data_IF_384346831267
#
_entry.id   IF_384346831267
#
_cell.length_a   1.000
_cell.length_b   1.000
_cell.length_c   1.000
_cell.angle_alpha   90.00
_cell.angle_beta   90.00
_cell.angle_gamma   90.00
#
_symmetry.space_group_name_H-M   'P 1'
#
loop_
_entity.id
_entity.type
_entity.pdbx_description
1 polymer ?
#
# COMPACT_ATOMS: atom_id res chain seq x y z
N UNK A 1 -7.53 27.58 -12.13
CA UNK A 1 -6.42 26.68 -11.00
C UNK A 1 -6.90 26.55 -10.16
N UNK A 2 -7.78 25.09 -10.15
CA UNK A 2 -8.00 24.07 -9.34
C UNK A 2 -6.54 22.88 -8.94
N UNK A 3 -6.46 22.30 -7.97
CA UNK A 3 -5.55 21.25 -7.87
C UNK A 3 -6.71 20.41 -8.72
N UNK A 4 -5.93 19.05 -8.68
CA UNK A 4 -6.63 17.72 -9.00
C UNK A 4 -7.83 17.75 -8.06
N UNK A 5 -7.09 17.38 -6.88
CA UNK A 5 -7.62 16.92 -5.74
C UNK A 5 -9.24 17.98 -5.18
N UNK A 6 -9.17 19.10 -5.48
CA UNK A 6 -10.16 20.13 -5.45
C UNK A 6 -10.66 20.09 -6.51
N UNK A 7 -10.57 19.19 -7.62
CA UNK A 7 -11.68 19.30 -8.91
C UNK A 7 -12.25 17.86 -8.76
N UNK A 8 -11.56 17.17 -8.21
CA UNK A 8 -12.56 15.47 -7.67
C UNK A 8 -13.01 15.79 -6.74
N UNK A 9 -12.92 16.55 -5.16
CA UNK A 9 -13.19 16.51 -4.36
C UNK A 9 -15.10 16.17 -4.55
N UNK A 10 -15.77 17.64 -5.06
CA UNK A 10 -17.43 17.11 -5.03
C UNK A 10 -17.81 16.42 -5.96
N UNK A 11 -16.75 15.79 -6.93
CA UNK A 11 -17.39 15.16 -8.29
C UNK A 11 -17.13 13.78 -8.00
N UNK A 12 -16.04 13.04 -7.00
CA UNK A 12 -16.05 11.97 -7.18
C UNK A 12 -16.10 11.37 -5.68
N UNK A 13 -14.93 12.08 -4.74
CA UNK A 13 -14.73 11.89 -3.36
C UNK A 13 -15.72 11.88 -2.71
N UNK A 14 -16.11 12.83 -2.82
CA UNK A 14 -17.52 13.10 -1.84
C UNK A 14 -18.95 12.14 -2.09
N UNK A 15 -18.98 12.21 -3.05
CA UNK A 15 -20.04 11.14 -3.65
C UNK A 15 -19.66 9.54 -3.42
N UNK A 16 -18.82 9.04 -3.42
CA UNK A 16 -18.01 7.98 -3.25
C UNK A 16 -18.01 8.04 -1.74
N UNK A 17 -18.11 8.79 -1.03
CA UNK A 17 -17.53 8.73 1.01
C UNK A 17 -16.32 8.63 0.45
N UNK A 18 -15.36 9.10 0.21
CA UNK A 18 -14.09 9.16 0.20
C UNK A 18 -13.83 10.44 1.05
N UNK A 19 -13.53 10.43 2.14
CA UNK A 19 -13.62 11.49 3.29
C UNK A 19 -12.18 12.42 3.28
N UNK A 20 -11.15 11.43 3.18
CA UNK A 20 -9.37 12.73 3.80
C UNK A 20 -8.71 11.51 2.59
N UNK A 21 -8.93 12.33 0.82
CA UNK A 21 -7.88 11.52 0.27
C UNK A 21 -6.85 12.98 0.31
N UNK A 22 -5.42 12.09 -0.11
CA UNK A 22 -4.04 12.98 0.22
C UNK A 22 -3.57 12.73 -1.06
N UNK A 23 -3.44 13.44 -1.67
CA UNK A 23 -2.46 13.51 -3.21
C UNK A 23 -1.29 14.79 -3.01
N UNK A 24 -0.44 14.05 -3.61
CA UNK A 24 1.26 14.61 -3.56
C UNK A 24 1.26 15.48 -4.71
N UNK A 25 2.15 16.77 -4.62
CA UNK A 25 2.51 17.55 -5.44
C UNK A 25 3.97 18.11 -5.20
N UNK A 26 3.97 18.83 -6.72
CA UNK A 26 5.37 19.13 -6.76
C UNK A 26 5.70 20.24 -5.66
N UNK A 27 7.09 20.73 -5.51
CA UNK A 27 7.10 21.94 -4.68
C UNK A 27 6.28 23.07 -5.02
N UNK A 28 6.31 23.48 -6.50
CA UNK A 28 4.99 24.48 -6.65
C UNK A 28 4.10 24.48 -7.04
N UNK A 29 3.56 23.25 -6.32
CA UNK A 29 2.14 22.95 -5.40
C UNK A 29 1.07 21.93 -7.07
N UNK A 30 1.88 21.98 -7.91
CA UNK A 30 1.27 20.79 -9.06
C UNK A 30 0.94 19.74 -8.76
N UNK A 31 -0.29 19.06 -8.91
CA UNK A 31 -0.47 17.69 -8.22
C UNK A 31 0.13 16.58 -9.16
N UNK A 32 0.42 15.67 -8.61
CA UNK A 32 1.04 14.66 -9.58
C UNK A 32 0.29 13.83 -9.94
N UNK A 33 0.41 13.56 -11.33
CA UNK A 33 -0.42 12.97 -12.43
C UNK A 33 -0.41 11.46 -12.62
N UNK A 34 0.71 11.02 -12.17
CA UNK A 34 0.53 9.71 -12.44
C UNK A 34 0.73 8.66 -11.11
N UNK A 35 1.02 9.07 -10.01
CA UNK A 35 1.09 8.55 -8.64
C UNK A 35 1.09 9.58 -7.49
N UNK A 36 0.37 9.01 -6.53
CA UNK A 36 0.73 9.91 -5.30
C UNK A 36 -0.83 10.22 -4.67
N UNK A 37 -1.91 9.45 -4.79
CA UNK A 37 -3.11 9.65 -4.15
C UNK A 37 -2.79 8.40 -3.43
N UNK A 38 -3.60 8.80 -1.57
CA UNK A 38 -3.40 8.29 -0.66
C UNK A 38 -5.08 7.73 -0.50
N UNK A 39 -5.57 6.66 -0.63
CA UNK A 39 -6.76 6.48 0.26
C UNK A 39 -6.63 4.91 0.72
N UNK A 40 -8.20 4.83 1.54
CA UNK A 40 -8.42 3.60 1.90
C UNK A 40 -8.24 2.43 1.32
N UNK A 41 -8.27 1.45 1.54
CA UNK A 41 -8.34 0.26 0.58
C UNK A 41 -9.49 -0.03 0.47
N UNK A 42 -10.82 0.38 1.17
CA UNK A 42 -12.22 0.12 0.80
C UNK A 42 -12.91 0.98 0.35
N UNK A 43 -12.19 2.19 0.18
CA UNK A 43 -12.38 3.46 -0.91
C UNK A 43 -11.73 3.14 -2.06
N UNK A 44 -10.48 2.42 -2.55
CA UNK A 44 -10.42 1.69 -3.60
C UNK A 44 -11.58 0.59 -4.68
N UNK A 45 -12.01 -0.01 -3.58
CA UNK A 45 -12.96 -1.04 -4.01
C UNK A 45 -14.43 -0.28 -4.45
N UNK A 46 -14.94 0.93 -3.47
CA UNK A 46 -15.34 1.94 -4.12
C UNK A 46 -15.96 2.46 -5.33
N UNK A 47 -14.25 2.88 -5.88
CA UNK A 47 -14.00 3.53 -7.40
C UNK A 47 -14.46 2.09 -7.88
N UNK A 48 -13.95 0.77 -7.65
CA UNK A 48 -13.79 0.09 -8.75
C UNK A 48 -15.26 -0.71 -9.19
N UNK A 49 -16.34 -0.42 -7.93
CA UNK A 49 -17.39 -0.69 -7.77
C UNK A 49 -18.42 0.56 -8.97
N UNK A 50 -17.96 1.71 -8.86
CA UNK A 50 -18.26 2.90 -9.57
C UNK A 50 -18.09 1.99 -10.88
N UNK A 51 -16.99 1.30 -11.68
CA UNK A 51 -16.36 1.36 -12.68
C UNK A 51 -17.54 -0.43 -12.73
N UNK A 52 -17.41 -1.10 -12.45
CA UNK A 52 -17.96 -2.36 -12.76
C UNK A 52 -19.97 -1.93 -12.56
N UNK A 53 -20.40 -0.56 -11.93
CA UNK A 53 -21.64 -0.54 -12.35
C UNK A 53 -21.57 0.78 -13.46
N UNK A 54 -21.05 0.63 -14.53
CA UNK A 54 -20.83 1.40 -15.61
C UNK A 54 -21.18 2.65 -15.13
N UNK A 55 -19.90 3.22 -14.24
CA UNK A 55 -20.44 5.04 -13.52
C UNK A 55 -21.23 5.54 -13.13
N UNK A 56 -22.43 4.51 -12.49
CA UNK A 56 -23.53 4.46 -11.50
C UNK A 56 -22.82 4.33 -10.01
N UNK A 57 -23.73 5.64 -9.21
CA UNK A 57 -23.28 5.18 -8.18
C UNK A 57 -24.43 6.07 -7.29
N UNK A 58 -25.44 4.99 -6.14
CA UNK A 58 -26.45 5.35 -5.63
C UNK A 58 -27.70 5.93 -6.26
N UNK A 59 -27.55 5.55 -7.95
CA UNK A 59 -28.83 5.73 -8.70
C UNK A 59 -28.70 7.30 -9.54
N UNK A 60 -26.74 7.26 -9.54
CA UNK A 60 -26.99 8.75 -9.79
C UNK A 60 -25.66 8.42 -11.15
N UNK A 61 -25.40 8.96 -12.54
CA UNK A 61 -24.38 8.68 -12.93
C UNK A 61 -23.52 9.65 -12.95
N UNK A 62 -22.20 9.52 -12.25
CA UNK A 62 -21.10 10.14 -12.05
C UNK A 62 -20.29 10.13 -12.92
N UNK A 63 -19.57 8.69 -13.68
CA UNK A 63 -18.94 8.79 -15.34
C UNK A 63 -19.46 8.33 -16.11
N UNK A 64 -19.63 8.94 -17.37
CA UNK A 64 -20.66 8.36 -18.37
C UNK A 64 -20.09 6.82 -18.17
N UNK A 65 -21.19 6.16 -18.63
CA UNK A 65 -21.33 4.75 -19.29
C UNK A 65 -20.07 4.43 -20.68
N UNK A 66 -20.63 5.44 -21.58
CA UNK A 66 -19.42 5.39 -22.62
C UNK A 66 -18.28 5.53 -22.71
N UNK A 67 -17.75 6.57 -21.63
CA UNK A 67 -16.29 6.68 -21.26
C UNK A 67 -16.13 5.40 -20.36
N UNK A 68 -16.51 4.37 -19.50
CA UNK A 68 -16.10 3.84 -18.67
C UNK A 68 -15.83 2.66 -19.80
N UNK A 69 -16.89 2.19 -20.47
CA UNK A 69 -16.56 1.06 -22.07
C UNK A 69 -15.23 1.63 -22.60
N UNK A 70 -15.33 2.56 -22.89
CA UNK A 70 -13.99 2.80 -23.61
C UNK A 70 -12.91 3.16 -22.75
N UNK A 71 -12.81 3.48 -22.00
CA UNK A 71 -11.73 3.30 -20.71
C UNK A 71 -10.92 2.03 -20.12
N UNK A 72 -11.68 0.84 -20.04
CA UNK A 72 -11.63 -0.11 -19.79
C UNK A 72 -11.27 -0.97 -20.74
N UNK A 73 -11.62 -0.79 -22.36
CA UNK A 73 -11.64 -1.77 -23.57
C UNK A 73 -10.41 -1.39 -23.95
N UNK A 74 -9.69 -2.04 -25.07
CA UNK A 74 -8.42 -2.34 -25.40
C UNK A 74 -8.20 -1.18 -26.22
N UNK A 75 -7.45 0.10 -25.71
CA UNK A 75 -7.06 1.34 -26.97
C UNK A 75 -5.90 0.99 -27.27
N UNK A 76 -4.86 0.54 -26.72
CA UNK A 76 -3.10 -0.31 -27.40
C UNK A 76 -2.92 -1.49 -27.27
N UNK A 77 -2.21 -1.94 -27.52
CA UNK A 77 -1.60 -3.53 -27.07
C UNK A 77 -0.40 -2.99 -26.13
N UNK A 78 -0.28 -3.84 -25.61
CA UNK A 78 1.07 -4.11 -24.25
C UNK A 78 1.91 -5.28 -24.37
N UNK A 79 1.70 -5.92 -25.70
CA UNK A 79 2.33 -7.49 -25.75
C UNK A 79 1.11 -9.05 -26.36
N UNK A 80 1.60 -10.02 -26.45
CA UNK A 80 1.07 -10.75 -27.16
C UNK A 80 0.92 -12.56 -25.81
N UNK A 81 1.71 -12.35 -25.08
CA UNK A 81 2.03 -13.18 -24.07
C UNK A 81 0.09 -13.64 -23.38
N UNK A 82 -0.84 -14.71 -23.81
CA UNK A 82 -1.82 -14.84 -23.00
C UNK A 82 -1.85 -15.46 -21.48
N UNK A 83 -1.21 -15.85 -20.89
CA UNK A 83 -0.13 -15.72 -19.58
C UNK A 83 -0.24 -14.79 -18.86
N UNK A 84 0.25 -13.39 -19.75
CA UNK A 84 0.46 -12.59 -18.70
C UNK A 84 -0.57 -11.31 -18.09
N UNK A 85 -0.45 -10.98 -17.39
CA UNK A 85 -1.61 -10.08 -17.39
C UNK A 85 -1.09 -8.54 -17.59
N UNK A 86 -0.05 -8.47 -18.35
CA UNK A 86 0.99 -7.53 -18.20
C UNK A 86 0.95 -7.35 -19.98
N UNK A 87 0.23 -8.41 -20.91
CA UNK A 87 0.09 -8.05 -22.03
C UNK A 87 -1.31 -8.56 -22.31
N UNK A 88 -2.34 -8.40 -21.94
CA UNK A 88 -3.60 -8.23 -22.16
C UNK A 88 -4.18 -6.87 -22.94
N UNK A 89 -3.47 -5.90 -23.15
CA UNK A 89 -4.24 -4.46 -23.49
C UNK A 89 -3.85 -3.56 -22.47
N UNK A 90 -3.98 -2.12 -22.96
CA UNK A 90 -4.12 -1.10 -22.71
C UNK A 90 -5.38 -0.19 -22.45
N UNK A 91 -6.36 0.38 -21.86
CA UNK A 91 -7.12 1.33 -21.98
C UNK A 91 -6.67 2.40 -21.38
N UNK A 92 -7.66 3.48 -20.69
CA UNK A 92 -7.47 4.79 -20.72
C UNK A 92 -6.87 4.64 -19.11
N UNK A 93 -5.77 4.43 -18.55
CA UNK A 93 -4.81 4.02 -17.46
C UNK A 93 -5.87 3.34 -16.99
N UNK A 94 -6.22 1.87 -17.51
CA UNK A 94 -6.72 0.48 -16.81
C UNK A 94 -5.77 -0.43 -17.79
N UNK A 95 -5.37 -1.02 -16.97
CA UNK A 95 -4.49 -2.57 -17.67
C UNK A 95 -5.98 -3.93 -17.83
N UNK A 96 -5.68 -4.35 -18.75
CA UNK A 96 -6.26 -5.23 -19.14
C UNK A 96 -5.64 -6.61 -18.33
N UNK A 97 -6.36 -7.39 -18.32
CA UNK A 97 -5.67 -8.87 -17.55
C UNK A 97 -6.39 -10.16 -18.12
N UNK A 98 -6.24 -11.10 -17.77
CA UNK A 98 -6.59 -12.41 -17.87
C UNK A 98 -8.06 -12.71 -17.41
N UNK A 99 -9.19 -13.46 -17.96
CA UNK A 99 -10.03 -13.65 -17.45
C UNK A 99 -11.24 -12.42 -17.52
N UNK A 100 -11.00 -11.78 -18.51
CA UNK A 100 -11.79 -10.60 -19.14
C UNK A 100 -11.91 -9.75 -17.91
N UNK A 101 -10.64 -9.71 -17.12
CA UNK A 101 -10.77 -8.70 -15.93
C UNK A 101 -10.05 -7.24 -16.25
N UNK A 102 -10.66 -6.18 -15.98
CA UNK A 102 -9.11 -4.99 -15.84
C UNK A 102 -8.95 -4.28 -14.43
N UNK A 103 -8.01 -3.57 -14.44
CA UNK A 103 -7.92 -3.11 -13.71
C UNK A 103 -6.98 -1.68 -13.38
N UNK A 104 -6.83 -1.20 -12.42
CA UNK A 104 -6.28 0.10 -11.82
C UNK A 104 -4.73 -0.67 -10.82
N UNK A 105 -3.72 -0.77 -11.35
CA UNK A 105 -2.49 -1.17 -10.31
C UNK A 105 -1.47 0.25 -10.47
N UNK A 106 -1.42 0.08 -9.33
CA UNK A 106 0.60 1.32 -8.81
C UNK A 106 1.28 0.14 -8.30
N UNK A 107 2.69 0.83 -8.12
CA UNK A 107 3.71 0.13 -7.42
C UNK A 107 3.74 -0.95 -6.78
N UNK A 108 4.12 -1.89 -6.27
CA UNK A 108 4.16 -2.95 -5.09
C UNK A 108 3.13 -3.42 -5.19
N UNK A 109 1.70 -3.81 -5.68
CA UNK A 109 0.63 -4.81 -5.83
C UNK A 109 -0.30 -3.84 -5.20
N UNK A 110 -0.74 -2.39 -5.90
CA UNK A 110 -2.01 -2.01 -5.33
C UNK A 110 -2.82 -2.38 -6.47
N UNK A 111 -3.68 -2.73 -6.08
CA UNK A 111 -4.44 -2.94 -7.10
C UNK A 111 -6.14 -2.79 -6.81
N UNK A 112 -6.86 -2.51 -7.90
CA UNK A 112 -8.33 -2.02 -7.89
C UNK A 112 -8.51 -3.12 -9.35
N UNK A 113 -8.84 -4.49 -9.13
CA UNK A 113 -9.02 -5.42 -10.16
C UNK A 113 -10.91 -5.29 -10.09
N UNK A 114 -11.49 -5.36 -11.25
CA UNK A 114 -12.87 -5.39 -11.31
C UNK A 114 -13.37 -6.95 -12.49
N UNK A 115 -13.76 -7.48 -12.11
CA UNK A 115 -14.27 -8.76 -12.60
C UNK A 115 -16.08 -8.71 -13.33
N UNK A 116 -16.05 -8.29 -14.30
CA UNK A 116 -17.31 -7.76 -14.85
C UNK A 116 -18.20 -9.24 -14.86
N UNK A 117 -17.52 -10.07 -15.65
CA UNK A 117 -18.40 -11.78 -15.50
C UNK A 117 -18.93 -12.29 -13.68
N UNK A 118 -18.13 -11.94 -12.71
CA UNK A 118 -18.45 -12.74 -11.36
C UNK A 118 -19.26 -11.46 -10.76
N UNK A 119 -19.10 -10.31 -11.45
CA UNK A 119 -19.88 -9.32 -10.35
C UNK A 119 -19.49 -8.69 -8.96
N UNK A 120 -18.40 -8.99 -9.51
CA UNK A 120 -16.89 -8.33 -8.32
C UNK A 120 -16.08 -7.42 -8.58
N UNK A 121 -15.42 -7.02 -7.18
CA UNK A 121 -14.30 -5.78 -6.83
C UNK A 121 -13.47 -6.58 -6.12
N UNK A 122 -12.20 -6.39 -6.64
CA UNK A 122 -11.58 -7.28 -5.65
C UNK A 122 -10.23 -5.59 -5.41
N UNK A 123 -10.03 -5.07 -3.85
CA UNK A 123 -9.38 -3.61 -4.05
C UNK A 123 -8.07 -4.68 -2.99
N UNK A 124 -6.71 -4.24 -2.80
CA UNK A 124 -5.73 -4.96 -2.71
C UNK A 124 -4.40 -3.28 -2.16
N UNK A 125 -4.25 -3.44 -1.21
CA UNK A 125 -3.10 -2.71 -0.86
C UNK A 125 -2.10 -3.34 -0.43
N UNK A 126 -0.85 -3.36 -0.80
CA UNK A 126 0.40 -4.70 -0.64
C UNK A 126 1.54 -3.80 -0.67
N UNK A 127 2.74 -4.53 -0.48
CA UNK A 127 3.84 -3.59 -0.71
C UNK A 127 4.98 -4.93 -0.85
N UNK A 128 4.57 -5.53 -2.06
CA UNK A 128 5.27 -6.73 -2.72
C UNK A 128 6.53 -6.00 -3.31
N UNK A 129 6.89 -7.03 -4.09
CA UNK A 129 8.21 -6.46 -5.02
C UNK A 129 7.68 -7.55 -6.35
N UNK A 130 7.05 -9.01 -6.66
CA UNK A 130 6.77 -9.77 -7.43
C UNK A 130 5.10 -9.22 -7.56
N UNK A 131 4.51 -8.50 -7.97
CA UNK A 131 3.71 -7.94 -7.89
C UNK A 131 2.45 -8.66 -8.80
N UNK A 132 3.29 -10.13 -9.89
CA UNK A 132 2.52 -10.70 -10.89
C UNK A 132 1.75 -11.91 -9.59
N UNK A 133 2.70 -12.44 -8.39
CA UNK A 133 2.73 -13.59 -7.65
C UNK A 133 0.91 -12.72 -6.69
N UNK A 134 1.00 -11.67 -6.60
CA UNK A 134 -0.55 -11.18 -5.59
C UNK A 134 -1.96 -11.27 -6.66
N UNK A 135 -1.63 -11.08 -8.57
CA UNK A 135 -2.76 -11.80 -9.37
C UNK A 135 -2.73 -12.73 -9.23
N UNK A 136 -1.62 -13.83 -9.57
CA UNK A 136 -1.91 -15.17 -9.35
C UNK A 136 -2.72 -15.52 -8.10
N UNK A 137 -2.75 -15.19 -7.35
CA UNK A 137 -3.36 -15.74 -5.77
C UNK A 137 -5.14 -15.40 -6.41
N UNK A 138 -5.28 -14.31 -6.52
CA UNK A 138 -6.47 -13.56 -6.84
C UNK A 138 -6.92 -14.97 -7.90
N UNK A 139 -6.57 -15.10 -9.32
CA UNK A 139 -6.85 -16.34 -10.00
C UNK A 139 -6.89 -17.65 -9.52
N UNK A 140 -6.29 -17.98 -8.97
CA UNK A 140 -6.03 -19.58 -8.39
C UNK A 140 -6.72 -19.70 -7.19
N UNK A 141 -7.07 -18.79 -6.46
CA UNK A 141 -7.65 -18.89 -5.15
C UNK A 141 -9.34 -17.77 -4.86
N UNK A 142 -9.34 -16.93 -5.10
CA UNK A 142 -10.61 -16.45 -5.56
C UNK A 142 -11.43 -16.45 -6.48
N UNK A 143 -10.79 -16.59 -7.83
CA UNK A 143 -11.57 -16.34 -8.91
C UNK A 143 -12.52 -17.61 -8.71
N UNK A 144 -12.19 -18.65 -8.56
CA UNK A 144 -12.72 -20.17 -8.82
C UNK A 144 -13.99 -20.05 -7.36
N UNK A 145 -13.51 -19.76 -6.26
CA UNK A 145 -14.41 -19.33 -5.28
C UNK A 145 -15.74 -18.60 -5.47
N UNK A 146 -16.04 -17.38 -6.18
CA UNK A 146 -16.64 -17.02 -6.39
C UNK A 146 -17.97 -17.44 -7.69
N UNK A 147 -19.12 -17.61 -7.09
CA UNK A 147 -19.92 -18.45 -7.41
C UNK A 147 -21.30 -17.70 -8.13
N UNK A 148 -22.25 -17.86 -8.90
CA UNK A 148 -22.94 -17.37 -9.61
C UNK A 148 -24.34 -17.44 -8.63
N UNK A 149 -24.44 -17.80 -7.70
CA UNK A 149 -25.41 -18.16 -6.67
C UNK A 149 -25.12 -18.07 -5.19
N UNK A 150 -25.61 -17.00 -4.00
CA UNK A 150 -25.54 -16.76 -3.02
C UNK A 150 -24.61 -18.20 -2.30
N UNK A 151 -23.82 -18.14 -1.75
CA UNK A 151 -23.42 -19.59 -0.77
C UNK A 151 -23.95 -19.87 -0.11
N UNK A 152 -24.77 -20.99 1.01
CA UNK A 152 -25.40 -21.22 1.72
C UNK A 152 -24.33 -20.53 3.44
N UNK A 153 -25.39 -20.37 4.24
CA UNK A 153 -24.96 -19.93 5.35
C UNK A 153 -23.80 -20.71 5.89
N UNK A 154 -22.68 -20.60 6.13
CA UNK A 154 -21.73 -21.61 6.81
C UNK A 154 -21.38 -20.65 8.40
N UNK A 155 -22.00 -20.83 9.20
CA UNK A 155 -22.13 -19.95 10.43
C UNK A 155 -20.25 -20.33 11.00
N UNK A 156 -19.74 -21.66 11.29
CA UNK A 156 -18.34 -22.19 11.61
C UNK A 156 -17.44 -22.13 10.69
N UNK A 157 -17.99 -21.97 9.16
CA UNK A 157 -16.32 -21.68 8.58
C UNK A 157 -16.48 -19.78 8.66
N UNK A 158 -17.50 -18.94 8.57
CA UNK A 158 -17.76 -17.37 8.51
C UNK A 158 -16.67 -16.83 10.05
N UNK A 159 -17.23 -17.79 11.03
CA UNK A 159 -16.20 -17.74 12.45
C UNK A 159 -14.72 -17.73 11.99
N UNK A 160 -14.16 -18.83 11.80
CA UNK A 160 -12.96 -19.27 11.42
C UNK A 160 -12.34 -18.37 10.47
N UNK A 161 -12.94 -17.64 9.57
CA UNK A 161 -12.44 -16.33 8.52
C UNK A 161 -12.60 -15.25 9.46
N UNK A 162 -13.16 -14.63 10.17
CA UNK A 162 -13.39 -13.49 11.26
C UNK A 162 -11.84 -13.77 11.53
N UNK A 163 -11.71 -14.94 12.91
CA UNK A 163 -10.48 -15.18 13.60
C UNK A 163 -9.90 -15.12 13.19
N UNK A 164 -9.28 -15.45 11.46
CA UNK A 164 -8.35 -15.41 11.08
C UNK A 164 -7.96 -14.22 10.59
N UNK A 165 -9.04 -13.03 9.84
CA UNK A 165 -8.67 -11.98 9.59
C UNK A 165 -8.41 -11.22 10.79
N UNK A 166 -8.59 -11.03 11.32
CA UNK A 166 -8.10 -10.89 13.30
C UNK A 166 -7.13 -10.46 13.37
N UNK A 167 -6.81 -12.01 12.94
CA UNK A 167 -5.27 -12.20 13.40
C UNK A 167 -4.52 -12.29 12.80
N UNK A 168 -4.21 -11.54 11.44
CA UNK A 168 -3.90 -10.93 10.95
C UNK A 168 -2.27 -9.96 10.81
N UNK A 169 -1.85 -10.31 10.89
CA UNK A 169 -0.36 -9.36 10.92
C UNK A 169 0.80 -9.77 10.39
N UNK A 170 1.83 -8.44 9.64
CA UNK A 170 3.08 -8.59 9.40
C UNK A 170 3.86 -9.14 10.24
N UNK A 171 4.83 -9.97 10.73
CA UNK A 171 5.79 -10.65 11.84
C UNK A 171 6.34 -9.55 11.76
N UNK A 172 6.50 -8.93 13.13
CA UNK A 172 8.05 -8.00 13.26
C UNK A 172 9.45 -9.27 12.84
N UNK A 173 10.16 -8.57 12.96
CA UNK A 173 11.54 -9.33 12.11
C UNK A 173 11.91 -9.91 13.68
N UNK A 174 12.32 -11.32 13.32
CA UNK A 174 13.18 -12.05 14.76
C UNK A 174 14.56 -11.78 14.80
N UNK A 175 14.95 -11.48 15.80
CA UNK A 175 16.15 -11.45 16.07
C UNK A 175 16.83 -11.49 17.56
N UNK A 176 17.86 -11.00 17.82
CA UNK A 176 18.60 -11.83 19.50
C UNK A 176 18.21 -10.26 20.47
N UNK A 177 17.85 -10.78 21.45
CA UNK A 177 17.84 -9.24 22.14
C UNK A 177 18.79 -8.85 22.91
N UNK A 178 20.33 -8.91 22.30
CA UNK A 178 21.25 -8.73 22.77
C UNK A 178 22.24 -8.51 21.47
N UNK A 179 23.06 -7.64 21.11
CA UNK A 179 24.24 -7.87 20.19
C UNK A 179 25.51 -7.35 20.28
N UNK A 180 27.29 -7.31 20.60
CA UNK A 180 27.50 -6.86 20.69
C UNK A 180 27.91 -5.78 19.53
N UNK A 181 27.98 -5.58 18.10
CA UNK A 181 27.40 -4.62 17.72
C UNK A 181 26.24 -3.55 17.91
N UNK A 182 25.19 -3.56 18.32
CA UNK A 182 24.04 -3.08 19.07
C UNK A 182 24.70 -2.07 20.73
N UNK A 183 25.64 -2.71 21.23
CA UNK A 183 26.40 -2.10 22.45
C UNK A 183 27.30 -0.88 22.10
N UNK A 184 28.18 -1.45 20.71
CA UNK A 184 28.66 0.33 20.47
C UNK A 184 27.81 0.79 19.48
N UNK A 185 26.92 0.98 19.05
CA UNK A 185 26.20 2.34 18.67
C UNK A 185 24.59 2.70 19.00
N UNK A 186 24.35 1.90 20.11
CA UNK A 186 23.46 2.74 20.96
C UNK A 186 23.93 4.05 21.92
N UNK A 187 22.93 5.18 22.42
CA UNK A 187 23.61 6.21 22.75
C UNK A 187 24.67 6.97 22.05
N UNK A 188 25.17 6.62 20.98
CA UNK A 188 25.87 7.36 20.11
C UNK A 188 24.86 8.03 18.63
N UNK A 189 25.23 9.49 18.46
CA UNK A 189 25.23 9.90 17.31
C UNK A 189 26.23 9.85 16.12
N UNK A 190 25.03 9.68 14.94
CA UNK A 190 26.31 9.40 13.55
C UNK A 190 26.09 10.41 12.79
N UNK A 191 27.22 11.20 12.16
CA UNK A 191 26.95 12.75 11.55
C UNK A 191 27.14 12.23 10.34
N UNK A 192 26.43 12.36 9.22
CA UNK A 192 27.04 12.37 7.72
C UNK A 192 26.98 13.59 7.00
N UNK A 193 28.22 13.60 6.15
CA UNK A 193 28.98 15.11 5.11
C UNK A 193 27.55 15.21 4.41
N UNK A 194 27.49 16.26 3.14
CA UNK A 194 26.33 16.84 2.66
C UNK A 194 25.91 15.29 1.93
N UNK A 195 24.53 15.28 1.29
CA UNK A 195 24.18 14.03 0.61
C UNK A 195 22.91 14.42 0.23
N UNK A 196 22.42 13.57 -1.17
CA UNK A 196 21.44 14.09 -1.53
C UNK A 196 20.01 14.19 -0.86
N UNK A 197 19.90 12.95 0.46
CA UNK A 197 18.90 13.07 1.46
C UNK A 197 18.71 13.97 2.43
N UNK A 198 19.84 14.93 2.65
CA UNK A 198 19.92 15.90 3.58
C UNK A 198 19.57 15.32 5.04
N UNK A 199 20.20 13.93 4.92
CA UNK A 199 20.38 13.23 6.44
C UNK A 199 21.69 14.06 6.77
N UNK A 200 21.85 14.79 7.99
CA UNK A 200 22.88 15.11 8.44
C UNK A 200 23.10 13.86 9.88
N UNK A 201 22.11 13.60 10.60
CA UNK A 201 22.61 12.39 11.67
C UNK A 201 21.60 11.29 12.17
N UNK A 202 22.09 10.53 12.26
CA UNK A 202 21.30 9.43 12.79
C UNK A 202 22.09 8.81 14.10
N UNK A 203 20.86 8.93 15.28
CA UNK A 203 21.20 8.30 16.66
C UNK A 203 20.11 7.02 17.09
N UNK A 204 20.55 6.22 17.84
CA UNK A 204 19.78 4.70 18.70
C UNK A 204 19.77 4.89 19.94
N UNK A 205 18.81 5.53 20.23
CA UNK A 205 18.75 4.96 22.20
C UNK A 205 18.22 4.05 22.31
N UNK A 206 18.33 3.47 23.88
CA UNK A 206 17.72 2.44 24.07
C UNK A 206 16.79 2.80 25.42
N UNK A 207 14.99 2.63 24.99
CA UNK A 207 14.47 2.87 26.62
C UNK A 207 14.88 1.53 27.25
N UNK A 208 15.09 2.14 28.32
CA UNK A 208 15.13 1.11 29.38
C UNK A 208 13.54 0.40 30.22
N UNK A 209 13.06 -0.52 29.63
CA UNK A 209 11.55 -1.40 30.35
C UNK A 209 11.70 -1.88 30.99
N UNK A 210 11.55 -2.88 32.06
CA UNK A 210 11.16 -4.39 32.27
C UNK A 210 10.50 -5.04 31.15
N UNK A 211 10.52 -6.28 30.70
CA UNK A 211 10.16 -7.14 29.78
C UNK A 211 9.76 -6.54 28.33
N UNK A 212 8.13 -6.34 27.98
CA UNK A 212 7.88 -5.65 26.58
C UNK A 212 8.13 -4.59 26.69
N UNK A 213 8.41 -3.45 27.54
CA UNK A 213 8.72 -2.21 27.49
C UNK A 213 9.67 -1.93 26.97
N UNK A 214 10.72 -2.66 26.35
CA UNK A 214 11.97 -2.27 26.07
C UNK A 214 11.41 -1.71 24.47
N UNK A 215 11.76 -0.02 24.00
CA UNK A 215 11.76 0.45 22.58
C UNK A 215 13.15 0.53 22.31
N UNK A 216 13.62 0.96 20.85
CA UNK A 216 14.69 1.50 20.57
C UNK A 216 14.08 2.65 19.91
N UNK A 217 15.06 3.96 20.38
CA UNK A 217 14.30 5.46 19.76
C UNK A 217 15.21 5.39 18.50
N UNK A 218 15.00 5.43 17.36
CA UNK A 218 15.62 6.27 16.85
C UNK A 218 15.75 7.21 15.95
N UNK A 219 16.86 8.22 16.33
CA UNK A 219 16.53 9.79 15.99
C UNK A 219 17.15 10.41 14.38
N UNK A 220 16.77 10.77 13.81
CA UNK A 220 16.72 11.20 12.58
C UNK A 220 17.12 12.83 12.52
N UNK A 221 18.20 13.39 11.85
CA UNK A 221 17.89 14.66 11.64
C UNK A 221 18.08 14.81 10.35
N UNK A 222 17.45 15.39 9.44
CA UNK A 222 17.05 15.67 8.07
C UNK A 222 16.79 17.20 7.47
N UNK A 223 17.34 17.74 6.92
CA UNK A 223 17.38 19.08 6.57
C UNK A 223 16.74 19.67 7.47
N UNK A 224 17.60 19.97 8.70
CA UNK A 224 16.95 20.59 10.02
C UNK A 224 16.85 20.19 11.12
N UNK A 225 15.07 19.02 10.70
CA UNK A 225 14.26 18.75 10.80
C UNK A 225 14.84 17.44 12.16
N UNK A 226 14.79 17.17 13.51
CA UNK A 226 14.64 16.23 13.61
C UNK A 226 13.43 15.55 13.95
N UNK A 227 13.64 14.25 14.04
CA UNK A 227 12.64 13.10 13.69
C UNK A 227 12.88 12.45 15.34
N UNK A 228 12.05 11.34 15.88
CA UNK A 228 11.69 10.54 16.63
C UNK A 228 11.15 9.49 16.00
N UNK A 229 11.50 8.29 15.88
CA UNK A 229 10.55 7.01 15.62
C UNK A 229 10.79 5.96 16.87
N UNK A 230 10.01 5.29 17.44
CA UNK A 230 9.62 4.20 18.35
C UNK A 230 9.94 3.46 17.81
N UNK A 231 10.37 1.97 17.92
CA UNK A 231 10.90 1.05 17.44
C UNK A 231 10.84 0.06 18.56
N UNK A 232 9.63 -0.70 18.27
CA UNK A 232 9.15 -1.87 19.27
C UNK A 232 10.26 -2.87 19.50
N UNK A 233 10.48 -4.10 20.28
CA UNK A 233 11.03 -5.02 20.46
C UNK A 233 10.47 -6.11 19.98
N UNK A 234 9.62 -6.77 19.13
CA UNK A 234 9.42 -7.64 18.46
C UNK A 234 7.61 -7.86 18.54
N UNK A 235 7.82 -6.74 18.09
CA UNK A 235 6.04 -5.80 17.70
C UNK A 235 5.84 -3.91 17.50
N UNK A 236 5.22 -4.18 16.48
CA UNK A 236 5.34 -2.76 15.77
C UNK A 236 4.63 -1.81 16.59
N UNK A 237 5.51 -1.01 16.63
CA UNK A 237 5.12 0.65 17.76
C UNK A 237 4.26 1.53 16.09
N UNK A 238 2.66 1.36 16.12
CA UNK A 238 2.32 2.76 15.08
C UNK A 238 2.70 4.11 15.38
N UNK A 239 3.23 4.67 15.00
CA UNK A 239 3.79 6.28 14.83
C UNK A 239 3.51 7.12 13.94
N UNK A 240 4.26 7.98 13.18
CA UNK A 240 4.43 9.08 12.40
C UNK A 240 5.34 8.76 11.80
N UNK A 241 6.03 9.31 10.81
CA UNK A 241 7.39 9.48 10.11
C UNK A 241 7.64 10.38 9.45
N UNK A 242 8.28 11.22 8.95
CA UNK A 242 8.83 11.73 7.71
C UNK A 242 10.52 11.22 6.68
N UNK A 243 10.15 10.26 6.34
CA UNK A 243 11.81 9.63 5.39
C UNK A 243 12.41 10.87 4.35
N UNK A 244 12.39 12.14 4.33
CA UNK A 244 13.45 12.90 3.72
C UNK A 244 12.00 14.13 2.77
N UNK A 245 12.69 14.86 2.07
CA UNK A 245 11.70 15.67 1.28
C UNK A 245 10.47 15.10 0.31
N UNK A 246 11.08 13.65 -0.16
CA UNK A 246 9.16 13.00 -0.91
C UNK A 246 8.90 11.95 -0.03
N UNK A 247 9.01 11.96 1.31
CA UNK A 247 8.32 11.32 2.27
C UNK A 247 7.79 12.34 2.92
N UNK A 248 6.84 12.69 3.34
CA UNK A 248 6.11 13.93 4.39
C UNK A 248 6.04 12.96 5.25
N UNK A 249 5.48 13.95 6.41
CA UNK A 249 4.52 13.31 7.58
C UNK A 249 4.11 12.23 7.33
N UNK A 250 3.92 11.10 7.32
CA UNK A 250 3.06 10.17 7.02
C UNK A 250 2.49 8.80 7.95
N UNK A 251 1.73 7.99 8.45
CA UNK A 251 1.71 7.47 9.13
C UNK A 251 2.67 6.09 8.97
N UNK A 252 3.49 5.18 10.36
CA UNK A 252 4.67 4.92 9.95
C UNK A 252 4.36 3.36 11.15
N UNK A 253 5.05 2.23 10.98
CA UNK A 253 5.29 1.51 12.49
C UNK A 253 6.73 0.93 12.41
N UNK A 254 7.17 0.74 13.18
CA UNK A 254 8.51 0.79 13.67
C UNK A 254 8.38 -0.59 14.80
N UNK A 255 9.39 -1.12 13.89
CA UNK A 255 9.84 -2.53 14.93
C UNK A 255 11.38 -2.82 15.22
N UNK A 256 12.11 -3.19 15.61
CA UNK A 256 13.48 -3.29 16.01
C UNK A 256 14.01 -4.88 16.50
N UNK A 257 15.43 -4.82 15.88
CA UNK A 257 15.54 -6.40 16.19
C UNK A 257 17.29 -6.34 16.02
N UNK A 258 17.79 -6.73 16.82
CA UNK A 258 19.11 -7.10 17.16
C UNK A 258 19.65 -8.46 16.50
N UNK A 259 20.45 -8.45 15.39
CA UNK A 259 21.25 -9.71 14.54
C UNK A 259 22.36 -9.44 15.05
N UNK A 260 22.38 -10.62 15.73
CA UNK A 260 24.10 -11.42 15.24
C UNK A 260 24.78 -11.56 14.35
N UNK A 261 25.58 -11.07 14.48
CA UNK A 261 26.23 -10.70 13.19
C UNK A 261 26.62 -11.93 12.59
N UNK A 262 26.45 -12.89 11.34
CA UNK A 262 27.20 -13.91 10.62
C UNK A 262 28.28 -14.20 10.24
N UNK A 263 28.88 -14.92 10.62
CA UNK A 263 30.79 -14.73 10.64
C UNK A 263 30.65 -14.88 8.97
N UNK A 264 31.54 -13.84 8.73
CA UNK A 264 31.78 -14.18 7.34
C UNK A 264 32.57 -14.50 7.62
N UNK A 265 32.03 -15.64 6.11
CA UNK A 265 32.66 -16.39 5.25
C UNK A 265 34.38 -16.24 4.36
N UNK A 266 34.98 -16.67 5.53
CA UNK A 266 36.34 -16.17 4.70
C UNK A 266 36.76 -17.25 3.46
N UNK A 267 35.87 -16.43 2.48
CA UNK A 267 36.19 -16.97 0.97
C UNK A 267 38.10 -16.64 0.80
#
# INVERSE_FOLDING_TARGET
GQTVLDYLKPRLFEPLGIEQPVWGASPQGVTLGGYGLSIRTEEIARFGQLYLQRGQWNGQQLVPEAWVEQATSLQTSNGSNPNSDWDQGYGYQFWRSRHGAYRGDGAFGQYCIVLPEQDAVIAITSGVKNMQSVLDLVWDKLLPALKPAPLAPDEESHKKLERTLAGLRLPPQQGSDSSEAAQKVVGKRFAFPANPMKLESIALESRTGEGKDRSIVLRTRIDGVEQRIECGSGEWIKGRAALGPLMPDQPAAATATRKTAKPRRRT
#
